data_IF_528012429955
#
_entry.id   IF_528012429955
#
_cell.length_a   1.000
_cell.length_b   1.000
_cell.length_c   1.000
_cell.angle_alpha   90.00
_cell.angle_beta   90.00
_cell.angle_gamma   90.00
#
_symmetry.space_group_name_H-M   'P 1'
#
loop_
_entity.id
_entity.type
_entity.pdbx_description
1 polymer ?
#
# COMPACT_ATOMS: atom_id res chain seq x y z
N UNK A 1 -13.21 15.67 8.76
CA UNK A 1 -14.05 14.50 8.82
C UNK A 1 -13.40 13.57 9.59
N UNK A 2 -14.21 12.68 10.35
CA UNK A 2 -13.32 11.65 11.37
C UNK A 2 -14.29 10.70 10.58
N UNK A 3 -13.86 9.56 10.15
CA UNK A 3 -13.86 8.67 9.85
C UNK A 3 -13.98 7.49 11.12
N UNK A 4 -15.33 6.77 11.17
CA UNK A 4 -15.49 5.81 11.99
C UNK A 4 -15.29 4.21 11.72
N UNK A 5 -14.82 3.67 12.19
CA UNK A 5 -15.07 2.23 12.10
C UNK A 5 -15.95 1.00 12.50
N UNK A 6 -16.25 0.58 11.86
CA UNK A 6 -17.21 -0.76 11.93
C UNK A 6 -17.82 -0.59 13.45
N UNK A 7 -17.43 -0.81 14.34
CA UNK A 7 -17.69 -0.54 15.82
C UNK A 7 -18.14 0.68 16.17
N UNK A 8 -17.53 1.57 15.05
CA UNK A 8 -18.38 3.23 15.22
C UNK A 8 -17.38 4.33 16.60
N UNK A 9 -16.01 4.00 16.43
CA UNK A 9 -15.23 4.58 16.97
C UNK A 9 -14.29 5.42 16.08
N UNK A 10 -13.83 6.88 16.47
CA UNK A 10 -13.38 7.59 15.45
C UNK A 10 -11.89 7.40 15.25
N UNK A 11 -11.62 6.97 13.83
CA UNK A 11 -9.89 6.75 13.39
C UNK A 11 -9.81 7.87 12.73
N UNK A 12 -8.31 7.61 12.61
CA UNK A 12 -7.09 8.68 12.34
C UNK A 12 -7.30 8.01 10.66
N UNK A 13 -7.90 8.97 9.28
CA UNK A 13 -7.51 8.55 8.37
C UNK A 13 -6.12 8.54 7.40
N UNK A 14 -5.34 9.70 8.08
CA UNK A 14 -3.89 9.88 7.14
C UNK A 14 -3.34 8.82 7.11
N UNK A 15 -2.95 7.49 7.81
CA UNK A 15 -2.66 6.40 7.58
C UNK A 15 -3.16 5.14 6.25
N UNK A 16 -4.16 5.96 6.54
CA UNK A 16 -5.06 5.01 4.80
C UNK A 16 -5.11 6.34 3.90
N UNK A 17 -5.05 7.46 3.96
CA UNK A 17 -4.72 8.34 2.67
C UNK A 17 -3.31 7.93 1.90
N UNK A 18 -2.30 8.29 2.89
CA UNK A 18 -0.82 8.05 2.95
C UNK A 18 -0.65 6.64 1.71
N UNK A 19 -0.93 5.72 2.33
CA UNK A 19 -1.21 4.09 1.86
C UNK A 19 -1.53 3.63 0.50
N UNK A 20 -2.73 4.57 0.59
CA UNK A 20 -3.85 4.51 -0.84
C UNK A 20 -3.16 5.66 -1.70
N UNK A 21 -2.99 6.20 -1.77
CA UNK A 21 -2.06 7.65 -2.12
C UNK A 21 -0.22 7.17 -2.98
N UNK A 22 0.41 6.48 -1.93
CA UNK A 22 1.36 5.71 -2.35
C UNK A 22 1.24 4.30 -2.97
N UNK A 23 0.24 3.79 -3.01
CA UNK A 23 -0.34 2.60 -4.10
C UNK A 23 -0.69 2.88 -5.06
N UNK A 24 -1.49 4.25 -5.28
CA UNK A 24 -1.86 4.66 -6.55
C UNK A 24 -0.64 4.76 -7.40
N UNK A 25 0.42 5.67 -6.99
CA UNK A 25 1.13 5.95 -7.57
C UNK A 25 2.41 5.13 -8.13
N UNK A 26 2.97 4.20 -7.19
CA UNK A 26 3.30 2.88 -7.83
C UNK A 26 2.64 3.01 -8.62
N UNK A 27 1.55 2.07 -8.31
CA UNK A 27 0.84 1.23 -9.25
C UNK A 27 0.96 1.66 -10.88
N UNK A 28 0.64 2.85 -10.45
CA UNK A 28 -0.07 3.47 -11.87
C UNK A 28 1.10 4.19 -12.46
N UNK A 29 2.51 4.39 -11.73
CA UNK A 29 3.56 5.02 -12.57
C UNK A 29 4.80 3.85 -13.12
N UNK A 30 4.76 2.12 -12.10
CA UNK A 30 5.00 1.37 -12.63
C UNK A 30 4.93 -0.12 -13.10
N UNK A 31 3.63 -0.13 -12.46
CA UNK A 31 2.57 -1.09 -12.80
C UNK A 31 2.57 -1.58 -14.35
N UNK A 32 2.39 -0.70 -15.49
CA UNK A 32 2.11 -0.57 -16.96
C UNK A 32 3.66 -1.20 -17.40
N UNK A 33 4.53 -0.93 -16.79
CA UNK A 33 6.20 -0.90 -17.61
C UNK A 33 6.18 -2.42 -17.08
N UNK A 34 5.73 -3.05 -15.85
CA UNK A 34 6.34 -3.95 -15.19
C UNK A 34 5.21 -4.61 -16.20
N UNK A 35 4.10 -4.63 -16.34
CA UNK A 35 3.00 -5.54 -17.08
C UNK A 35 3.59 -5.65 -18.73
N UNK A 36 3.86 -4.56 -19.22
CA UNK A 36 4.61 -4.71 -20.76
C UNK A 36 5.53 -5.28 -20.91
N UNK A 37 6.69 -4.99 -19.92
CA UNK A 37 8.21 -5.65 -19.73
C UNK A 37 8.09 -7.12 -19.79
N UNK A 38 7.03 -7.90 -18.72
CA UNK A 38 7.68 -8.92 -18.25
C UNK A 38 6.32 -9.55 -18.63
N UNK A 39 5.13 -9.58 -19.44
CA UNK A 39 4.21 -10.49 -20.04
C UNK A 39 3.89 -9.74 -21.46
N UNK A 40 4.55 -8.70 -22.47
CA UNK A 40 4.02 -8.58 -23.14
C UNK A 40 3.02 -7.88 -23.48
N UNK A 41 2.58 -8.01 -22.69
CA UNK A 41 0.66 -7.13 -22.72
C UNK A 41 0.37 -5.84 -23.33
N UNK A 42 -0.71 -5.35 -24.30
CA UNK A 42 -0.53 -3.90 -24.42
C UNK A 42 -0.60 -2.98 -23.62
N UNK A 43 -0.49 -1.82 -23.80
CA UNK A 43 -1.21 -0.59 -23.08
C UNK A 43 -2.76 -0.49 -22.29
N UNK A 44 -3.61 -1.09 -22.88
CA UNK A 44 -4.84 -0.76 -22.00
C UNK A 44 -4.77 -1.62 -20.97
N UNK A 45 -4.08 -3.05 -21.16
CA UNK A 45 -4.31 -4.37 -20.44
C UNK A 45 -3.26 -3.85 -19.34
N UNK A 46 -2.51 -3.20 -19.32
CA UNK A 46 -1.24 -3.02 -18.48
C UNK A 46 -1.62 -2.01 -17.61
N UNK A 47 -2.49 -0.97 -18.10
CA UNK A 47 -3.17 0.05 -17.13
C UNK A 47 -4.32 -0.51 -16.37
N UNK A 48 -5.41 -1.59 -16.96
CA UNK A 48 -6.33 -1.54 -16.75
C UNK A 48 -5.74 -3.54 -15.50
N UNK A 49 -4.69 -3.95 -15.55
CA UNK A 49 -4.19 -4.49 -14.30
C UNK A 49 -3.51 -4.07 -13.18
N UNK A 50 -2.99 -2.33 -13.62
CA UNK A 50 -2.19 -1.75 -12.52
C UNK A 50 -3.49 -0.90 -11.60
N UNK A 51 -4.49 -0.36 -12.31
CA UNK A 51 -5.75 -0.41 -11.62
C UNK A 51 -6.52 -1.10 -10.68
N UNK A 52 -6.64 -2.40 -11.03
CA UNK A 52 -6.92 -3.61 -10.30
C UNK A 52 -6.06 -3.91 -9.11
N UNK A 53 -4.67 -3.60 -9.48
CA UNK A 53 -3.82 -4.02 -8.21
C UNK A 53 -4.10 -2.61 -7.22
N UNK A 54 -4.04 -1.37 -7.66
CA UNK A 54 -4.61 -0.37 -6.86
C UNK A 54 -5.66 -0.15 -5.79
N UNK A 55 -6.37 -1.08 -6.71
CA UNK A 55 -7.99 -1.11 -5.69
C UNK A 55 -7.90 -1.97 -4.79
N UNK A 56 -7.35 -3.30 -5.06
CA UNK A 56 -6.91 -4.23 -4.05
C UNK A 56 -6.61 -3.55 -3.04
N UNK A 57 -5.41 -3.18 -3.46
CA UNK A 57 -4.20 -2.69 -2.38
C UNK A 57 -5.15 -1.66 -1.25
N UNK A 58 -6.13 -0.53 -2.03
CA UNK A 58 -6.55 0.26 -1.19
C UNK A 58 -7.79 -0.29 -0.86
N UNK A 59 -8.74 -1.06 -1.21
CA UNK A 59 -9.81 -1.99 -0.26
C UNK A 59 -8.58 -2.70 0.97
N UNK A 60 -7.77 -3.23 0.63
CA UNK A 60 -7.20 -3.85 1.64
C UNK A 60 -6.40 -2.95 2.86
N UNK A 61 -6.29 -1.75 2.62
CA UNK A 61 -5.76 -0.65 3.20
C UNK A 61 -6.74 -0.48 4.09
N UNK A 62 -8.23 0.09 3.14
CA UNK A 62 -9.54 0.60 3.87
C UNK A 62 -9.94 -0.49 5.20
N UNK A 63 -9.58 -1.99 4.74
CA UNK A 63 -9.91 -2.57 5.76
C UNK A 63 -9.18 -2.80 6.96
N UNK A 64 -7.84 -2.74 6.64
CA UNK A 64 -7.02 -2.60 8.11
C UNK A 64 -6.94 -1.76 8.67
N UNK A 65 -6.79 -0.44 7.90
CA UNK A 65 -6.54 0.88 8.47
C UNK A 65 -7.34 1.51 9.25
N UNK A 66 -8.89 1.29 8.65
CA UNK A 66 -10.12 2.21 8.85
C UNK A 66 -10.90 0.93 9.43
N UNK A 67 -11.59 0.35 8.29
CA UNK A 67 -12.46 -0.66 9.17
C UNK A 67 -12.42 -1.79 10.48
N UNK A 68 -11.27 -2.73 10.30
CA UNK A 68 -10.58 -2.88 11.55
C UNK A 68 -9.80 -2.44 12.37
N UNK A 69 -9.75 -1.10 12.34
CA UNK A 69 -9.12 -0.07 13.67
C UNK A 69 -9.54 -0.77 14.67
N UNK A 70 -9.23 -1.06 15.83
CA UNK A 70 -9.05 -1.03 17.04
C UNK A 70 -8.57 0.24 17.91
N UNK A 71 -8.60 1.44 17.84
CA UNK A 71 -7.86 2.51 18.48
C UNK A 71 -7.53 2.19 19.76
N UNK A 72 -8.26 1.87 21.06
CA UNK A 72 -8.22 1.95 22.55
C UNK A 72 -7.44 0.55 22.58
N UNK A 73 -6.89 -0.60 21.48
CA UNK A 73 -5.54 -1.45 21.81
C UNK A 73 -4.47 -1.22 21.59
N UNK A 74 -4.39 0.22 20.80
CA UNK A 74 -3.34 0.81 20.28
C UNK A 74 -2.49 1.71 21.16
N UNK A 75 -3.04 2.38 22.15
CA UNK A 75 -2.16 3.46 23.33
C UNK A 75 -1.55 2.71 24.25
N UNK A 76 -1.92 1.30 24.49
CA UNK A 76 -1.19 -0.07 25.64
C UNK A 76 -0.14 -0.69 24.79
N UNK A 77 0.46 -0.26 23.54
CA UNK A 77 1.58 -0.93 22.89
C UNK A 77 2.90 -0.97 23.43
N UNK A 78 3.64 -1.86 23.65
CA UNK A 78 5.08 -1.67 24.10
C UNK A 78 5.94 -1.12 23.00
N UNK A 79 6.55 -0.73 23.91
CA UNK A 79 7.37 1.14 22.35
C UNK A 79 8.51 -0.55 21.77
N UNK A 80 8.64 -1.32 22.36
CA UNK A 80 9.69 -2.28 20.66
C UNK A 80 8.75 -2.52 20.34
N UNK A 81 7.53 -3.35 20.49
CA UNK A 81 6.39 -3.60 18.62
C UNK A 81 6.34 -2.60 17.88
N UNK A 82 6.49 -1.63 18.44
CA UNK A 82 6.34 -0.28 17.65
C UNK A 82 7.59 -0.26 16.33
N UNK A 83 8.43 -0.53 17.05
CA UNK A 83 10.26 -0.01 16.73
C UNK A 83 10.72 -1.43 15.90
N UNK A 84 9.68 -2.40 15.95
CA UNK A 84 10.08 -3.72 15.35
C UNK A 84 9.60 -3.78 13.95
N UNK A 85 8.11 -3.32 13.67
CA UNK A 85 7.13 -2.67 12.56
C UNK A 85 7.86 -1.85 11.90
N UNK A 86 8.26 -0.73 12.53
CA UNK A 86 9.09 0.06 11.57
C UNK A 86 10.07 -0.33 10.63
N UNK A 87 10.84 -1.11 11.49
CA UNK A 87 12.08 -2.04 10.65
C UNK A 87 11.60 -2.77 9.72
N UNK A 88 10.27 -3.62 10.14
CA UNK A 88 9.79 -4.24 9.22
C UNK A 88 9.53 -3.26 7.44
N UNK A 89 8.85 -1.71 8.04
CA UNK A 89 8.30 -1.39 6.93
C UNK A 89 9.62 -1.10 5.92
N UNK A 90 10.86 -0.32 6.85
CA UNK A 90 11.90 0.55 6.11
C UNK A 90 12.55 -0.96 5.41
N UNK A 91 12.58 -2.04 5.64
CA UNK A 91 12.80 -3.63 4.76
C UNK A 91 12.43 -3.60 3.79
N UNK A 92 10.44 -3.66 3.77
CA UNK A 92 9.78 -3.87 2.95
C UNK A 92 10.09 -3.11 1.86
N UNK A 93 10.06 -1.42 2.66
CA UNK A 93 10.18 -0.43 1.35
C UNK A 93 11.23 -0.54 0.06
N UNK A 94 12.66 -0.57 1.73
CA UNK A 94 13.70 -0.66 0.48
C UNK A 94 14.09 -2.17 -0.22
N UNK A 95 13.46 -3.21 -0.13
CA UNK A 95 12.88 -4.06 -1.25
C UNK A 95 12.19 -3.81 -1.83
N UNK A 96 10.81 -3.00 -1.88
CA UNK A 96 10.22 -2.43 -2.91
C UNK A 96 10.71 -1.30 -3.84
N UNK A 97 11.85 -0.67 -3.12
CA UNK A 97 13.15 0.56 -4.63
C UNK A 97 14.10 -0.37 -5.05
N UNK A 98 14.03 -1.20 -4.66
CA UNK A 98 15.07 -2.56 -5.60
C UNK A 98 13.90 -3.24 -6.49
N UNK A 99 12.94 -3.14 -6.09
CA UNK A 99 12.35 -3.76 -7.27
C UNK A 99 11.98 -3.18 -8.16
N UNK A 100 11.58 -1.79 -7.96
CA UNK A 100 11.01 -0.73 -8.89
C UNK A 100 12.31 -0.48 -9.43
N UNK A 101 13.50 -1.00 -9.33
CA UNK A 101 14.64 -0.64 -10.48
C UNK A 101 14.76 -1.45 -11.41
N UNK A 102 14.26 -2.78 -11.20
CA UNK A 102 14.86 -3.77 -11.75
C UNK A 102 14.50 -3.25 -13.44
N UNK A 103 13.11 -3.04 -13.93
CA UNK A 103 12.72 -2.25 -15.37
C UNK A 103 13.87 -1.26 -16.08
N UNK A 104 14.75 -0.99 -15.14
CA UNK A 104 15.52 0.14 -15.46
C UNK A 104 17.48 -0.70 -15.40
N UNK A 105 17.28 -2.01 -15.52
CA UNK A 105 18.38 -2.75 -15.57
C UNK A 105 18.57 -3.38 -16.89
N UNK A 106 19.35 -3.34 -18.15
CA UNK A 106 19.00 -3.75 -19.06
C UNK A 106 20.17 -5.10 -18.63
N UNK A 107 18.79 -6.28 -18.96
CA UNK A 107 19.01 -7.70 -18.54
C UNK A 107 19.77 -8.17 -20.47
#
# INVERSE_FOLDING_TARGET
>A
MRLRNREGDAVDAVPFLVVAGMAFMIALSFGPIYLMALFGVDLPLALTGSVAAFVATAVAAYHRLVRSARPDLRENLPASWRFRRLLYAAVAFGLLLVLLTLPLVDW
#
